data_IF_947288229548
#
_entry.id   IF_947288229548
#
_cell.length_a   1.000
_cell.length_b   1.000
_cell.length_c   1.000
_cell.angle_alpha   90.00
_cell.angle_beta   90.00
_cell.angle_gamma   90.00
#
_symmetry.space_group_name_H-M   'P 1'
#
loop_
_entity.id
_entity.type
_entity.pdbx_description
1 polymer ?
#
# COMPACT_ATOMS: atom_id res chain seq x y z
N UNK A 1 -3.57 0.85 -5.42
CA UNK A 1 -5.52 0.73 -5.59
C UNK A 1 -5.74 -0.58 -5.80
N UNK A 2 -6.63 -0.77 -4.63
CA UNK A 2 -7.70 -2.09 -4.66
C UNK A 2 -6.75 -3.21 -5.88
N UNK A 3 -5.46 -4.14 -6.27
CA UNK A 3 -5.32 -5.10 -6.56
C UNK A 3 -4.83 -5.79 -5.80
N UNK A 4 -5.54 -7.02 -6.24
CA UNK A 4 -4.49 -7.86 -5.13
C UNK A 4 -3.39 -8.64 -6.10
N UNK A 5 -2.13 -9.17 -5.06
CA UNK A 5 -0.81 -8.86 -5.11
C UNK A 5 -0.87 -10.35 -6.54
N UNK A 6 -1.58 -11.42 -6.47
CA UNK A 6 -1.86 -12.77 -7.45
C UNK A 6 -2.69 -11.50 -8.63
N UNK A 7 -3.16 -10.62 -9.14
CA UNK A 7 -3.34 -9.15 -9.74
C UNK A 7 -2.33 -9.12 -9.85
N UNK A 8 -1.36 -8.23 -9.51
CA UNK A 8 -0.49 -6.82 -10.06
C UNK A 8 0.54 -7.93 -10.21
N UNK A 9 1.30 -9.24 -9.77
CA UNK A 9 2.54 -9.67 -10.08
C UNK A 9 2.96 -9.78 -11.43
N UNK A 10 1.52 -10.54 -12.05
CA UNK A 10 1.45 -10.49 -13.67
C UNK A 10 1.82 -9.07 -14.63
N UNK A 11 1.28 -8.18 -14.02
CA UNK A 11 0.84 -7.04 -14.86
C UNK A 11 2.48 -6.26 -14.80
N UNK A 12 3.03 -6.28 -13.05
CA UNK A 12 4.28 -6.11 -13.36
C UNK A 12 5.25 -6.86 -13.88
N UNK A 13 5.34 -7.93 -14.14
CA UNK A 13 6.39 -8.45 -14.85
C UNK A 13 5.95 -8.34 -16.59
N UNK A 14 4.89 -8.36 -16.92
CA UNK A 14 4.62 -7.45 -18.15
C UNK A 14 5.18 -6.19 -18.52
N UNK A 15 4.90 -5.51 -18.00
CA UNK A 15 5.62 -3.82 -17.86
C UNK A 15 7.35 -4.10 -17.79
N UNK A 16 7.58 -4.54 -17.01
CA UNK A 16 9.26 -4.82 -16.84
C UNK A 16 9.39 -5.18 -18.14
N UNK A 17 9.03 -6.67 -18.70
CA UNK A 17 9.35 -7.28 -19.85
C UNK A 17 9.71 -6.20 -21.09
N UNK A 18 8.22 -5.44 -20.95
CA UNK A 18 8.03 -4.34 -21.97
C UNK A 18 9.21 -2.81 -21.79
N UNK A 19 8.82 -2.66 -20.95
CA UNK A 19 9.53 -1.11 -20.10
C UNK A 19 10.48 -1.01 -19.78
N UNK A 20 11.06 -2.15 -19.04
CA UNK A 20 12.09 -2.01 -18.33
C UNK A 20 13.33 -2.58 -19.50
N UNK A 21 14.62 -2.90 -18.71
CA UNK A 21 16.01 -2.55 -19.32
C UNK A 21 16.44 -4.28 -19.50
N UNK A 22 15.74 -5.34 -18.82
CA UNK A 22 16.21 -6.91 -18.58
C UNK A 22 15.72 -7.64 -19.62
N UNK A 23 15.06 -6.55 -20.82
CA UNK A 23 14.29 -7.47 -22.01
C UNK A 23 15.25 -8.21 -23.87
N UNK A 24 16.07 -7.42 -23.26
CA UNK A 24 17.03 -7.64 -24.75
C UNK A 24 18.48 -8.29 -24.29
N UNK A 25 19.20 -9.27 -24.37
CA UNK A 25 20.52 -9.64 -24.14
C UNK A 25 21.56 -9.22 -24.90
N UNK A 26 21.46 -8.59 -25.44
CA UNK A 26 22.47 -7.08 -26.76
C UNK A 26 23.12 -6.46 -25.48
N UNK A 27 24.49 -6.75 -25.38
CA UNK A 27 25.35 -6.19 -24.69
C UNK A 27 25.75 -4.53 -25.21
N UNK A 28 24.57 -3.68 -26.34
CA UNK A 28 24.68 -2.62 -26.47
C UNK A 28 23.96 -1.71 -26.45
N UNK A 29 22.92 -2.51 -25.81
CA UNK A 29 21.68 -1.01 -25.34
C UNK A 29 21.97 -0.29 -23.85
N UNK A 30 21.83 1.03 -24.06
CA UNK A 30 21.97 2.15 -22.97
C UNK A 30 20.90 1.71 -22.50
N UNK A 31 21.39 1.30 -21.12
CA UNK A 31 20.47 1.50 -19.95
C UNK A 31 18.68 2.48 -20.30
N UNK A 32 18.01 1.21 -20.79
CA UNK A 32 16.60 1.79 -20.94
C UNK A 32 15.87 2.54 -19.67
N UNK A 33 15.81 4.02 -19.23
CA UNK A 33 15.10 4.85 -18.15
C UNK A 33 13.81 4.19 -18.08
N UNK A 34 13.62 3.57 -17.32
CA UNK A 34 11.72 3.19 -17.43
C UNK A 34 11.37 4.05 -17.11
N UNK A 35 11.08 5.39 -16.66
CA UNK A 35 10.62 6.44 -16.27
C UNK A 35 10.56 6.96 -17.77
N UNK A 36 11.34 7.53 -18.66
CA UNK A 36 11.46 7.56 -20.12
C UNK A 36 10.85 6.68 -20.96
N UNK A 37 10.74 5.88 -20.80
CA UNK A 37 10.29 4.66 -21.73
C UNK A 37 8.73 4.43 -21.39
N UNK A 38 7.78 5.22 -19.92
CA UNK A 38 6.98 5.14 -18.83
C UNK A 38 6.16 6.36 -19.61
N UNK A 39 7.06 7.59 -19.90
CA UNK A 39 6.49 8.56 -20.62
C UNK A 39 6.03 8.77 -21.75
N UNK A 40 6.96 8.52 -22.54
CA UNK A 40 7.13 8.10 -23.79
C UNK A 40 6.04 6.94 -24.85
N UNK A 41 5.18 6.26 -23.58
CA UNK A 41 4.41 4.98 -23.96
C UNK A 41 3.10 5.34 -24.18
N UNK A 42 2.76 4.42 -25.45
CA UNK A 42 0.72 4.52 -25.88
C UNK A 42 0.26 4.49 -24.79
N UNK A 43 -1.12 5.02 -24.48
CA UNK A 43 -1.56 4.94 -23.32
C UNK A 43 -2.50 3.34 -23.32
N UNK A 44 -2.70 2.79 -25.11
CA UNK A 44 -3.62 1.88 -25.48
C UNK A 44 -2.62 0.52 -25.20
N UNK A 45 -1.34 0.23 -25.60
CA UNK A 45 -0.42 -0.95 -25.67
C UNK A 45 -0.11 -0.77 -24.19
N UNK A 46 -0.13 0.51 -23.18
CA UNK A 46 0.46 -0.10 -22.20
C UNK A 46 -0.96 0.29 -20.86
N UNK A 47 -2.00 0.43 -21.15
CA UNK A 47 -2.96 -0.69 -20.46
C UNK A 47 -3.20 -1.89 -21.24
N UNK A 48 -3.21 -2.40 -21.93
CA UNK A 48 -3.35 -3.74 -22.28
C UNK A 48 -2.06 -4.50 -21.71
N UNK A 49 -0.71 -4.35 -21.62
CA UNK A 49 0.21 -4.67 -20.45
C UNK A 49 0.04 -5.25 -19.54
N UNK A 50 -1.05 -3.90 -18.81
CA UNK A 50 -1.21 -4.27 -17.56
C UNK A 50 -2.41 -4.52 -17.08
N UNK A 51 -3.35 -4.96 -18.25
CA UNK A 51 -4.69 -5.07 -17.95
C UNK A 51 -5.07 -6.22 -16.60
N UNK A 52 -4.09 -7.24 -16.67
CA UNK A 52 -4.61 -8.42 -14.98
C UNK A 52 -4.18 -7.20 -14.02
N UNK A 53 -4.08 -6.57 -13.78
CA UNK A 53 -4.05 -5.58 -12.63
C UNK A 53 -5.20 -5.13 -12.23
N UNK A 54 -6.29 -4.90 -13.23
CA UNK A 54 -7.47 -4.19 -13.44
C UNK A 54 -7.45 -3.01 -13.12
N UNK A 55 -8.40 -2.08 -13.41
CA UNK A 55 -8.47 -0.52 -13.59
C UNK A 55 -7.75 0.27 -14.82
N UNK A 56 -7.09 -0.90 -15.38
CA UNK A 56 -5.44 -1.12 -16.71
C UNK A 56 -6.10 0.80 -17.55
N UNK A 57 -6.53 0.96 -17.98
CA UNK A 57 -7.36 2.51 -18.39
C UNK A 57 -7.13 3.64 -17.42
N UNK A 58 -7.49 3.73 -16.16
CA UNK A 58 -6.99 4.33 -15.50
C UNK A 58 -5.22 4.46 -14.90
N UNK A 59 -4.99 3.41 -14.59
CA UNK A 59 -3.55 3.06 -14.05
C UNK A 59 -2.70 3.41 -15.49
N UNK A 60 -3.25 2.70 -16.42
CA UNK A 60 -1.93 3.59 -17.83
C UNK A 60 -2.03 4.79 -17.65
N UNK A 61 -2.98 5.95 -17.62
CA UNK A 61 -3.17 7.27 -17.34
C UNK A 61 -2.00 7.72 -16.65
N UNK A 62 -2.65 7.02 -15.17
CA UNK A 62 -1.53 7.34 -13.82
C UNK A 62 -0.04 7.39 -14.00
N UNK A 63 0.45 6.24 -14.22
CA UNK A 63 1.61 5.88 -14.82
C UNK A 63 2.41 6.52 -15.63
N UNK A 64 1.74 7.30 -16.73
CA UNK A 64 2.45 8.00 -17.41
C UNK A 64 2.60 9.18 -17.33
N UNK A 65 1.50 10.05 -16.45
CA UNK A 65 1.90 10.69 -15.65
C UNK A 65 2.47 11.10 -14.70
N UNK A 66 3.00 10.34 -13.99
CA UNK A 66 3.78 9.97 -12.97
C UNK A 66 5.51 9.76 -13.84
N UNK A 67 5.31 9.36 -14.46
CA UNK A 67 6.46 8.98 -15.20
C UNK A 67 6.77 10.42 -16.07
N UNK A 68 5.67 10.77 -16.91
CA UNK A 68 6.40 12.47 -17.15
C UNK A 68 6.63 13.58 -15.91
N UNK A 69 6.22 13.47 -14.81
CA UNK A 69 6.21 14.17 -14.02
C UNK A 69 7.77 13.64 -13.35
N UNK A 70 8.51 12.35 -13.10
CA UNK A 70 9.72 12.37 -12.59
C UNK A 70 10.59 12.66 -13.99
N UNK A 71 10.58 11.97 -15.17
CA UNK A 71 11.15 12.77 -16.06
C UNK A 71 11.08 14.22 -16.15
N UNK A 72 10.04 14.86 -16.00
CA UNK A 72 10.48 16.81 -15.68
C UNK A 72 11.06 17.33 -15.03
N UNK A 73 11.19 16.71 -13.41
CA UNK A 73 11.73 17.29 -12.08
C UNK A 73 12.64 16.72 -11.46
N UNK A 74 13.39 15.18 -12.15
CA UNK A 74 14.29 14.72 -11.56
C UNK A 74 14.84 14.43 -12.68
N UNK A 75 14.82 14.09 -14.00
CA UNK A 75 15.89 13.74 -15.52
C UNK A 75 15.47 12.11 -15.86
N UNK A 76 15.52 11.41 -14.73
CA UNK A 76 15.59 9.55 -15.16
C UNK A 76 14.70 9.10 -13.49
N UNK A 77 14.67 7.92 -14.02
CA UNK A 77 14.07 7.07 -12.75
C UNK A 77 15.13 6.98 -11.45
N UNK A 78 16.35 7.09 -11.77
CA UNK A 78 17.62 6.53 -10.83
C UNK A 78 17.60 8.08 -9.95
N UNK A 79 17.56 9.16 -10.64
CA UNK A 79 17.29 10.41 -9.97
C UNK A 79 16.92 10.40 -9.08
N UNK A 80 15.03 9.87 -9.46
CA UNK A 80 14.26 9.76 -8.47
C UNK A 80 14.21 8.67 -7.16
N UNK A 81 14.82 7.66 -7.28
CA UNK A 81 15.31 6.10 -7.20
C UNK A 81 16.19 7.42 -5.81
N UNK A 82 17.50 8.22 -6.15
CA UNK A 82 18.26 8.61 -5.35
C UNK A 82 17.47 9.73 -4.23
N UNK A 83 16.44 10.25 -4.64
CA UNK A 83 16.23 11.65 -4.27
C UNK A 83 15.05 10.68 -3.01
N UNK A 84 14.09 9.65 -3.09
CA UNK A 84 13.43 8.17 -2.56
C UNK A 84 14.27 8.32 -1.39
N UNK A 85 15.44 7.47 -1.51
CA UNK A 85 16.01 6.90 -0.55
C UNK A 85 17.40 7.83 0.53
N UNK A 86 17.70 9.40 -0.23
CA UNK A 86 18.87 9.52 0.39
C UNK A 86 18.63 11.21 1.48
N UNK A 87 16.97 11.67 0.49
CA UNK A 87 16.19 12.78 1.14
C UNK A 87 15.56 12.44 2.60
N UNK A 88 14.65 13.78 2.59
CA UNK A 88 14.21 13.82 4.17
C UNK A 88 13.12 13.02 4.11
N UNK A 89 12.58 11.97 5.15
CA UNK A 89 11.30 10.89 4.88
C UNK A 89 10.08 12.13 4.46
N UNK A 90 10.07 12.96 5.53
CA UNK A 90 8.94 13.38 5.36
C UNK A 90 8.67 14.98 4.26
N UNK A 91 9.95 15.13 3.42
CA UNK A 91 9.90 16.00 2.53
C UNK A 91 9.58 14.91 1.23
N UNK A 92 10.20 13.69 1.20
CA UNK A 92 9.56 12.98 -0.15
C UNK A 92 8.42 12.42 0.02
N UNK A 93 7.57 11.95 1.36
CA UNK A 93 6.43 11.83 1.57
C UNK A 93 5.52 13.28 1.15
N UNK A 94 5.51 14.47 1.29
CA UNK A 94 5.00 15.77 1.12
C UNK A 94 5.34 15.50 -0.49
N UNK A 95 6.17 15.31 -1.53
CA UNK A 95 6.24 15.17 -2.76
C UNK A 95 5.51 14.34 -3.39
N UNK A 96 5.05 13.08 -2.55
CA UNK A 96 4.66 11.67 -3.08
C UNK A 96 3.39 12.36 -3.21
N UNK A 97 2.94 12.71 -2.68
CA UNK A 97 1.15 13.24 -1.80
C UNK A 97 0.68 14.17 -2.89
N UNK A 98 1.80 15.10 -3.33
CA UNK A 98 1.38 16.12 -4.50
C UNK A 98 1.30 15.45 -5.78
N UNK A 99 1.83 14.44 -6.23
CA UNK A 99 1.98 13.43 -6.98
C UNK A 99 0.51 13.08 -7.34
N UNK A 100 -0.67 13.70 -8.86
CA UNK A 100 -1.77 13.21 -8.62
C UNK A 100 -2.02 11.20 -8.99
N UNK A 101 -2.52 10.70 -7.95
CA UNK A 101 -2.72 9.42 -8.22
C UNK A 101 -2.16 8.83 -7.33
N UNK A 102 -1.30 8.98 -6.87
CA UNK A 102 -0.19 8.73 -5.15
C UNK A 102 -1.27 9.14 -3.71
N UNK A 103 -1.84 8.06 -2.83
CA UNK A 103 -2.53 8.64 -1.64
C UNK A 103 -1.57 8.71 -0.44
N UNK A 104 -1.82 8.73 0.56
CA UNK A 104 -0.90 8.19 1.81
C UNK A 104 -0.91 7.00 1.58
N UNK A 105 -1.23 5.65 1.66
CA UNK A 105 -1.06 4.67 1.91
C UNK A 105 0.28 4.29 0.99
N UNK A 106 0.20 4.77 -0.09
CA UNK A 106 0.85 4.62 -1.23
C UNK A 106 2.53 5.32 -1.34
N UNK A 107 2.28 6.82 -1.04
CA UNK A 107 3.72 7.51 -0.58
C UNK A 107 4.23 6.74 0.98
N UNK A 108 3.70 6.10 1.62
CA UNK A 108 4.34 5.52 2.59
C UNK A 108 4.47 4.14 2.34
N UNK A 109 3.87 3.11 1.22
CA UNK A 109 4.51 1.85 0.95
C UNK A 109 6.00 2.17 -0.02
N UNK A 110 6.15 3.45 -0.65
CA UNK A 110 7.17 3.88 -1.83
C UNK A 110 8.54 4.21 -0.33
N UNK A 111 8.39 4.91 0.70
CA UNK A 111 9.28 4.95 1.49
C UNK A 111 9.66 4.59 2.27
N UNK A 112 8.75 3.23 2.69
CA UNK A 112 9.19 2.02 3.80
C UNK A 112 9.82 1.04 2.63
N UNK A 113 9.65 0.09 1.44
CA UNK A 113 9.69 -0.65 0.78
C UNK A 113 10.79 -0.22 -0.25
N UNK A 114 10.45 1.16 -0.73
CA UNK A 114 11.36 1.35 -2.13
C UNK A 114 12.97 2.66 -1.27
N UNK A 115 11.90 3.08 -0.87
CA UNK A 115 13.20 4.38 0.50
C UNK A 115 13.90 3.49 1.53
N UNK A 116 13.57 2.31 1.90
CA UNK A 116 14.18 1.50 3.17
C UNK A 116 14.19 2.49 4.60
N UNK A 117 13.05 3.10 4.34
CA UNK A 117 12.68 4.01 5.65
C UNK A 117 12.01 3.06 6.84
N UNK A 118 12.79 3.23 7.65
CA UNK A 118 11.86 2.53 8.87
C UNK A 118 11.16 3.35 9.81
N UNK A 119 10.60 2.74 10.37
CA UNK A 119 9.47 3.44 11.48
C UNK A 119 8.14 3.91 10.60
N UNK A 120 8.45 3.56 8.67
CA UNK A 120 6.92 4.43 8.17
C UNK A 120 6.09 3.42 8.34
N UNK A 121 4.56 3.63 8.72
CA UNK A 121 3.87 2.18 8.75
C UNK A 121 2.58 2.97 7.91
N UNK A 122 2.51 1.95 6.62
CA UNK A 122 1.35 2.04 5.54
C UNK A 122 0.04 2.01 6.01
N UNK A 123 -1.06 2.54 6.38
CA UNK A 123 -2.15 2.00 6.65
C UNK A 123 -3.28 2.10 5.33
N UNK A 124 -3.46 0.30 5.38
CA UNK A 124 -4.73 0.39 4.15
C UNK A 124 -5.79 -0.07 4.92
N UNK A 125 -6.91 -0.55 4.34
CA UNK A 125 -8.26 -0.63 4.96
C UNK A 125 -8.22 -2.07 5.54
N UNK A 126 -7.39 -2.62 5.57
CA UNK A 126 -7.25 -3.66 6.40
C UNK A 126 -6.25 -3.74 7.76
N UNK A 127 -5.18 -2.98 7.79
CA UNK A 127 -4.53 -2.32 9.18
C UNK A 127 -5.47 -1.52 9.43
N UNK A 128 -6.23 -0.34 9.47
CA UNK A 128 -7.39 0.73 9.18
C UNK A 128 -8.42 -0.17 10.54
N UNK A 129 -8.81 -1.48 9.77
CA UNK A 129 -9.74 -2.07 10.30
C UNK A 129 -9.34 -2.78 11.66
N UNK A 130 -8.36 -3.55 11.31
CA UNK A 130 -7.80 -4.16 12.19
C UNK A 130 -6.80 -3.75 13.68
N UNK A 131 -6.27 -2.94 13.84
CA UNK A 131 -5.67 -2.01 14.83
C UNK A 131 -6.70 -1.14 15.66
N UNK A 132 -8.21 -0.26 14.97
CA UNK A 132 -9.35 -0.28 15.51
C UNK A 132 -10.61 -1.08 16.53
N UNK A 133 -10.58 -2.56 15.81
CA UNK A 133 -10.56 -2.87 16.22
C UNK A 133 -10.24 -3.99 17.61
N UNK A 134 -8.79 -4.01 17.51
CA UNK A 134 -7.88 -4.80 18.18
C UNK A 134 -7.53 -3.27 19.66
N UNK A 135 -7.86 -2.26 19.53
CA UNK A 135 -8.49 -1.61 20.41
C UNK A 135 -6.93 -0.62 20.63
N UNK A 136 -6.08 -0.92 19.50
CA UNK A 136 -4.58 0.05 19.89
C UNK A 136 -4.78 1.03 19.35
N UNK A 137 -5.43 1.46 18.31
CA UNK A 137 -5.83 2.92 17.72
C UNK A 137 -7.49 3.34 17.97
N UNK A 138 -7.50 4.67 18.47
CA UNK A 138 -9.33 5.17 18.78
C UNK A 138 -10.00 4.51 17.69
N UNK A 139 -11.30 4.07 18.17
CA UNK A 139 -12.56 3.62 17.18
C UNK A 139 -12.71 4.85 15.96
N UNK A 140 -12.50 5.96 16.72
CA UNK A 140 -12.79 7.07 15.25
C UNK A 140 -11.98 7.48 14.60
N UNK A 141 -10.33 6.70 14.72
CA UNK A 141 -9.19 7.84 14.39
C UNK A 141 -9.30 6.99 12.58
N UNK A 142 -9.38 8.15 12.16
CA UNK A 142 -8.49 7.74 10.38
C UNK A 142 -7.22 7.06 9.90
N UNK A 143 -7.05 7.14 8.75
CA UNK A 143 -5.91 6.28 7.94
C UNK A 143 -4.72 7.02 8.83
N UNK A 144 -4.89 8.27 8.54
CA UNK A 144 -3.62 9.41 9.09
C UNK A 144 -3.56 9.22 10.72
N UNK A 145 -4.35 8.99 11.60
CA UNK A 145 -4.56 8.54 13.41
C UNK A 145 -3.88 7.33 13.56
N UNK A 146 -4.53 6.20 12.90
CA UNK A 146 -3.78 4.83 12.77
C UNK A 146 -2.53 4.83 12.26
N UNK A 147 -1.95 5.41 11.60
CA UNK A 147 -0.32 5.45 11.35
C UNK A 147 0.51 6.09 12.44
N UNK A 148 0.07 7.42 12.45
CA UNK A 148 0.60 7.94 13.50
C UNK A 148 0.33 7.06 15.07
N UNK A 149 -0.28 6.48 15.69
CA UNK A 149 -0.37 5.61 16.07
C UNK A 149 0.48 4.90 16.18
N UNK A 150 0.48 3.53 14.94
CA UNK A 150 1.78 2.86 14.51
C UNK A 150 2.86 2.74 14.98
N UNK A 151 3.13 3.96 13.72
CA UNK A 151 4.26 4.73 13.79
C UNK A 151 5.28 4.95 15.17
N UNK A 152 4.39 5.48 16.27
CA UNK A 152 4.91 5.24 17.36
C UNK A 152 5.17 4.02 18.70
N UNK A 153 3.77 3.58 18.45
CA UNK A 153 3.92 1.95 18.97
C UNK A 153 4.93 1.00 18.52
N UNK A 154 5.05 1.00 17.27
CA UNK A 154 5.63 -0.21 16.90
C UNK A 154 6.66 -0.27 16.41
N UNK A 155 7.92 -0.85 16.97
CA UNK A 155 9.59 -0.58 16.72
C UNK A 155 9.96 -0.38 15.19
N UNK A 156 10.19 0.65 14.98
CA UNK A 156 10.91 1.16 13.58
C UNK A 156 10.72 -0.29 12.59
N UNK A 157 11.60 -0.93 13.01
CA UNK A 157 12.65 -1.88 12.13
C UNK A 157 11.48 -3.36 11.82
N UNK A 158 10.79 -3.09 12.77
CA UNK A 158 8.83 -3.99 12.36
C UNK A 158 7.85 -3.87 11.58
N UNK A 159 7.61 -2.59 11.42
CA UNK A 159 6.85 -2.06 10.71
C UNK A 159 6.73 -2.49 9.21
N UNK A 160 7.28 -2.63 8.72
CA UNK A 160 7.72 -3.77 7.14
C UNK A 160 6.66 -4.93 7.23
N UNK A 161 7.27 -5.64 8.32
CA UNK A 161 6.73 -6.98 9.09
C UNK A 161 5.41 -6.90 9.44
N UNK A 162 5.16 -6.13 9.97
CA UNK A 162 4.02 -5.80 10.53
C UNK A 162 2.78 -5.25 9.63
N UNK A 163 3.06 -4.47 8.62
CA UNK A 163 2.44 -4.35 7.96
C UNK A 163 2.19 -5.00 7.37
N UNK A 164 2.81 -6.19 6.55
CA UNK A 164 2.54 -7.21 5.65
C UNK A 164 1.23 -8.32 6.48
N UNK A 165 2.32 -8.59 7.69
CA UNK A 165 1.36 -9.48 8.17
C UNK A 165 -0.13 -9.13 8.86
N UNK A 166 -0.45 -7.79 8.93
CA UNK A 166 -1.65 -6.92 9.28
C UNK A 166 -2.40 -7.34 8.06
N UNK A 167 -2.14 -7.17 6.75
CA UNK A 167 -2.79 -7.09 5.56
C UNK A 167 -2.79 -8.88 5.49
N UNK A 168 -2.49 -10.03 5.88
CA UNK A 168 -2.69 -11.73 5.42
C UNK A 168 -3.71 -11.94 6.64
N UNK A 169 -3.30 -11.11 8.04
CA UNK A 169 -4.45 -11.56 9.26
C UNK A 169 -5.38 -10.88 8.85
N UNK A 170 -5.55 -9.83 8.01
CA UNK A 170 -6.84 -9.05 8.12
C UNK A 170 -7.63 -9.66 6.43
N UNK A 171 -6.95 -10.54 6.13
CA UNK A 171 -7.99 -11.76 4.76
C UNK A 171 -8.26 -12.68 5.44
N UNK A 172 -7.13 -13.27 5.99
CA UNK A 172 -7.69 -14.78 6.39
C UNK A 172 -8.59 -15.02 7.91
N UNK A 173 -8.42 -13.74 9.19
CA UNK A 173 -9.03 -13.96 10.51
C UNK A 173 -9.65 -12.74 10.46
N UNK A 174 -9.36 -11.71 10.29
CA UNK A 174 -10.52 -10.08 10.57
C UNK A 174 -11.04 -9.61 9.32
N UNK A 175 -11.89 -10.35 8.71
CA UNK A 175 -12.72 -10.10 7.81
C UNK A 175 -13.46 -8.74 8.06
N UNK A 176 -13.67 -7.89 6.96
CA UNK A 176 -14.37 -6.42 7.49
C UNK A 176 -15.75 -7.13 7.78
N UNK A 177 -17.13 -8.32 7.28
CA UNK A 177 -17.79 -8.78 7.24
C UNK A 177 -18.20 -9.74 8.38
N UNK A 178 -17.38 -10.44 8.63
CA UNK A 178 -17.73 -11.92 8.88
C UNK A 178 -15.98 -12.15 9.62
N UNK A 179 -15.26 -11.43 10.21
CA UNK A 179 -14.31 -11.80 11.14
C UNK A 179 -14.35 -13.12 12.07
N UNK A 180 -13.63 -13.86 12.26
CA UNK A 180 -12.87 -15.47 12.65
C UNK A 180 -13.95 -15.11 13.95
N UNK A 181 -13.40 -14.54 15.09
CA UNK A 181 -13.88 -14.41 16.56
C UNK A 181 -15.33 -14.46 16.28
N UNK A 182 -16.16 -14.34 15.26
CA UNK A 182 -17.44 -14.68 15.60
C UNK A 182 -17.53 -15.92 15.59
N UNK A 183 -17.11 -17.02 15.57
CA UNK A 183 -16.47 -18.63 15.36
C UNK A 183 -15.94 -18.90 16.78
N UNK A 184 -15.67 -17.95 17.77
CA UNK A 184 -15.09 -18.26 18.89
C UNK A 184 -13.91 -18.26 19.24
N UNK A 185 -13.19 -18.39 20.09
CA UNK A 185 -12.07 -17.94 20.95
C UNK A 185 -10.94 -18.68 20.05
N UNK A 186 -10.94 -20.13 19.93
CA UNK A 186 -10.34 -20.92 18.88
C UNK A 186 -10.53 -20.38 17.30
N UNK A 187 -10.78 -19.61 16.76
CA UNK A 187 -10.68 -19.60 15.68
C UNK A 187 -10.17 -18.24 14.84
N UNK A 188 -9.74 -17.06 16.46
CA UNK A 188 -8.80 -16.31 15.98
C UNK A 188 -7.49 -16.18 16.88
N UNK A 189 -6.11 -15.86 16.40
CA UNK A 189 -5.29 -16.27 17.04
C UNK A 189 -5.30 -15.20 17.94
N UNK A 190 -5.62 -13.66 17.60
CA UNK A 190 -5.75 -12.73 18.40
C UNK A 190 -6.94 -12.21 19.25
N UNK A 191 -7.58 -13.43 19.65
CA UNK A 191 -8.90 -13.42 20.77
C UNK A 191 -8.97 -12.92 21.78
N UNK A 192 -7.55 -13.05 22.53
CA UNK A 192 -7.62 -12.88 23.58
C UNK A 192 -6.70 -11.02 23.97
N UNK A 193 -6.60 -10.66 22.82
CA UNK A 193 -5.54 -9.71 23.16
C UNK A 193 -6.65 -8.53 22.44
N UNK A 194 -7.58 -8.63 21.55
CA UNK A 194 -8.47 -8.02 21.04
C UNK A 194 -9.87 -7.72 21.96
N UNK A 195 -10.01 -6.06 21.43
CA UNK A 195 -11.10 -5.37 22.15
C UNK A 195 -12.58 -5.83 21.79
N UNK A 196 -12.42 -6.16 20.64
CA UNK A 196 -13.01 -6.65 19.34
C UNK A 196 -14.55 -5.26 19.39
N UNK A 197 -13.65 -4.16 18.99
CA UNK A 197 -14.71 -3.36 18.98
C UNK A 197 -14.59 -2.91 17.51
N UNK A 198 -16.79 -2.95 17.91
CA UNK A 198 -17.42 -3.10 16.31
C UNK A 198 -17.85 -4.40 16.08
N UNK A 199 -17.74 -5.42 17.06
CA UNK A 199 -17.85 -6.96 16.91
C UNK A 199 -18.48 -7.09 18.00
N UNK A 200 -19.93 -7.84 17.42
CA UNK A 200 -20.46 -8.30 18.87
C UNK A 200 -21.03 -9.79 18.37
N UNK A 201 -20.48 -10.74 19.33
CA UNK A 201 -20.15 -12.10 19.48
C UNK A 201 -22.03 -12.71 19.39
N UNK A 202 -23.01 -12.06 20.13
CA UNK A 202 -24.13 -12.53 20.42
C UNK A 202 -25.14 -12.41 19.52
N UNK A 203 -24.81 -11.56 18.84
CA UNK A 203 -26.14 -11.22 17.78
C UNK A 203 -24.95 -11.26 16.50
N UNK A 204 -23.92 -11.54 15.90
CA UNK A 204 -23.35 -11.80 14.86
C UNK A 204 -22.98 -10.25 13.84
N UNK A 205 -23.54 -9.29 14.74
CA UNK A 205 -23.23 -7.99 14.38
C UNK A 205 -21.85 -7.48 14.12
N UNK A 206 -21.69 -6.47 13.34
CA UNK A 206 -20.36 -6.20 12.85
C UNK A 206 -20.84 -4.88 12.12
N UNK A 207 -19.90 -3.51 12.87
CA UNK A 207 -20.46 -2.45 12.31
C UNK A 207 -19.25 -1.90 12.50
N UNK A 208 -18.63 -0.49 11.79
CA UNK A 208 -17.29 -0.18 12.22
C UNK A 208 -17.26 0.28 13.39
N UNK A 209 -15.53 0.53 13.56
CA UNK A 209 -15.55 1.24 15.11
C UNK A 209 -15.98 2.33 15.44
N UNK A 210 -16.03 3.65 14.91
CA UNK A 210 -16.40 4.17 14.74
C UNK A 210 -17.59 4.64 15.24
N UNK A 211 -18.55 3.36 14.73
CA UNK A 211 -20.32 3.48 14.58
C UNK A 211 -20.53 2.61 16.54
N UNK A 212 -19.79 1.83 16.84
CA UNK A 212 -19.52 1.29 17.65
C UNK A 212 -20.17 1.72 19.44
N UNK A 213 -21.28 1.53 19.89
CA UNK A 213 -21.27 2.13 21.01
C UNK A 213 -20.56 1.91 22.00
N UNK A 214 -19.98 2.65 22.37
CA UNK A 214 -18.89 2.49 23.62
C UNK A 214 -20.18 2.70 25.12
N UNK A 215 -20.42 1.61 25.51
CA UNK A 215 -21.57 1.24 26.62
C UNK A 215 -20.36 1.44 27.50
N UNK A 216 -20.65 2.56 28.42
CA UNK A 216 -19.68 2.87 29.54
C UNK A 216 -20.24 2.05 30.83
#
# INVERSE_FOLDING_TARGET
QNTSDVASQPAHDALMARYGSEGNGDTDSADVDLAAALAAADRAELADTIASAGLYNQKSKTLIRLAERVVAEYGSAAAFDSFVTEEDPAAVRSTLLDMKGVGPKTADCVLLFSGGQAGVFPVDTHVHRIYRRLGVAPPDADHEGVREVLEREVPAAKCGFAHTASIQFGREYCTARKPACLEGPEACPLYDLCDRVGVDEETSEVVDPAEATVDD
#
